data_IF_107627744727
#
_entry.id   IF_107627744727
#
_cell.length_a   1.000
_cell.length_b   1.000
_cell.length_c   1.000
_cell.angle_alpha   90.00
_cell.angle_beta   90.00
_cell.angle_gamma   90.00
#
_symmetry.space_group_name_H-M   'P 1'
#
loop_
_entity.id
_entity.type
_entity.pdbx_description
1 polymer ?
#
# COMPACT_ATOMS: atom_id res chain seq x y z
N UNK A 1 -13.58 -24.15 -17.95
CA UNK A 1 -12.17 -23.44 -17.74
C UNK A 1 -12.65 -22.05 -16.98
N UNK A 2 -12.41 -22.22 -15.87
CA UNK A 2 -12.89 -20.96 -15.20
C UNK A 2 -12.01 -19.44 -15.32
N UNK A 3 -11.81 -18.60 -15.83
CA UNK A 3 -11.60 -17.03 -16.32
C UNK A 3 -12.08 -16.35 -14.52
N UNK A 4 -11.32 -16.61 -13.47
CA UNK A 4 -11.19 -16.08 -12.49
C UNK A 4 -10.29 -15.35 -11.92
N UNK A 5 -9.17 -14.84 -12.53
CA UNK A 5 -8.20 -13.82 -12.02
C UNK A 5 -9.03 -12.65 -11.48
N UNK A 6 -9.36 -13.02 -10.12
CA UNK A 6 -10.16 -11.62 -9.71
C UNK A 6 -8.98 -10.52 -9.06
N UNK A 7 -8.96 -9.46 -10.37
CA UNK A 7 -7.65 -8.52 -10.52
C UNK A 7 -8.15 -7.70 -8.82
N UNK A 8 -6.98 -7.69 -8.41
CA UNK A 8 -7.57 -6.95 -7.03
C UNK A 8 -8.01 -5.52 -7.40
N UNK A 9 -8.70 -4.93 -6.54
CA UNK A 9 -9.12 -3.83 -7.33
C UNK A 9 -7.91 -2.75 -5.99
N UNK A 10 -8.25 -1.51 -6.80
CA UNK A 10 -7.52 -0.65 -5.93
C UNK A 10 -7.97 -0.74 -4.46
N UNK A 11 -9.33 -0.80 -4.43
CA UNK A 11 -10.02 -1.00 -2.88
C UNK A 11 -9.52 -1.90 -2.01
N UNK A 12 -9.19 -2.57 -2.69
CA UNK A 12 -8.64 -3.88 -1.78
C UNK A 12 -7.76 -4.29 -1.88
N UNK A 13 -6.30 -3.46 -2.55
CA UNK A 13 -4.99 -3.31 -1.92
C UNK A 13 -4.69 -2.21 -1.22
N UNK A 14 -5.24 -1.42 -1.41
CA UNK A 14 -5.64 -0.32 -0.36
C UNK A 14 -5.92 -0.67 1.23
N UNK A 15 -7.21 -1.80 1.28
CA UNK A 15 -7.50 -2.50 2.44
C UNK A 15 -6.45 -2.83 2.63
N UNK A 16 -5.91 -3.95 2.26
CA UNK A 16 -4.72 -4.72 2.65
C UNK A 16 -3.32 -4.23 3.60
N UNK A 17 -2.67 -2.90 2.73
CA UNK A 17 -1.95 -1.68 3.24
C UNK A 17 -2.47 -1.29 4.62
N UNK A 18 -3.53 -0.53 4.46
CA UNK A 18 -4.23 0.34 5.30
C UNK A 18 -4.14 -0.79 6.42
N UNK A 19 -4.68 -2.37 6.64
CA UNK A 19 -4.55 -2.71 7.84
C UNK A 19 -3.20 -3.15 8.08
N UNK A 20 -2.18 -3.61 7.60
CA UNK A 20 -1.01 -3.91 7.83
C UNK A 20 -0.19 -2.79 8.68
N UNK A 21 -0.29 -1.53 8.02
CA UNK A 21 -0.08 0.14 8.15
C UNK A 21 -0.52 0.56 9.62
N UNK A 22 -1.76 0.05 9.54
CA UNK A 22 -2.40 0.14 11.12
C UNK A 22 -1.86 -0.03 12.03
N UNK A 23 -1.28 -1.65 12.09
CA UNK A 23 -0.80 -2.42 13.03
C UNK A 23 0.54 -1.74 13.32
N UNK A 24 1.32 -1.39 12.11
CA UNK A 24 2.83 -0.85 12.24
C UNK A 24 3.01 0.28 12.48
N UNK A 25 2.08 1.37 12.05
CA UNK A 25 1.98 2.31 12.21
C UNK A 25 0.31 2.84 12.94
N UNK A 26 0.51 3.24 14.52
CA UNK A 26 -0.77 2.89 15.47
C UNK A 26 -1.75 4.71 15.13
N UNK A 27 -1.18 5.49 13.93
CA UNK A 27 -1.72 6.38 13.48
C UNK A 27 -1.52 7.02 12.26
N UNK A 28 -2.25 6.19 11.18
CA UNK A 28 -1.60 6.48 9.52
C UNK A 28 -2.20 8.06 9.18
N UNK A 29 -3.32 8.14 9.94
CA UNK A 29 -4.03 9.80 10.04
C UNK A 29 -3.23 11.22 9.08
N UNK A 30 -2.20 11.18 9.71
CA UNK A 30 -1.17 11.95 9.12
C UNK A 30 -0.30 12.20 7.96
N UNK A 31 -0.71 10.40 6.78
CA UNK A 31 0.08 10.18 5.83
C UNK A 31 -1.15 10.63 4.83
N UNK A 32 -0.97 10.84 3.91
CA UNK A 32 -1.26 10.94 2.24
C UNK A 32 -1.36 9.48 1.90
N UNK A 33 -1.84 9.07 1.10
CA UNK A 33 -1.76 7.58 1.02
C UNK A 33 -2.33 7.53 -0.97
N UNK A 34 -1.01 7.28 -1.27
CA UNK A 34 -1.46 7.24 -2.94
C UNK A 34 -1.43 5.80 -3.30
N UNK A 35 -2.41 5.27 -4.03
CA UNK A 35 -2.46 3.79 -4.55
C UNK A 35 -2.18 4.02 -6.23
N UNK A 36 -1.69 3.33 -6.56
CA UNK A 36 -1.16 3.22 -8.00
C UNK A 36 -0.72 1.65 -8.61
N UNK A 37 -1.60 1.32 -9.63
CA UNK A 37 -1.53 -0.05 -10.12
C UNK A 37 -0.39 0.07 -11.65
N UNK A 38 1.04 -0.39 -11.30
CA UNK A 38 1.98 -0.65 -12.02
C UNK A 38 1.91 -1.87 -12.32
N UNK A 39 2.80 -2.11 -13.21
CA UNK A 39 3.30 -3.96 -13.95
C UNK A 39 3.79 -4.73 -12.93
N UNK A 40 4.14 -4.29 -11.69
CA UNK A 40 4.26 -5.49 -10.13
C UNK A 40 3.60 -5.35 -9.56
N UNK A 41 2.28 -4.85 -9.88
CA UNK A 41 1.34 -4.94 -9.07
C UNK A 41 0.88 -3.38 -8.37
N UNK A 42 -0.23 -3.68 -7.30
CA UNK A 42 -0.32 -1.85 -6.73
C UNK A 42 0.74 -1.94 -5.54
N UNK A 43 1.16 -0.72 -6.03
CA UNK A 43 1.81 0.28 -5.47
C UNK A 43 1.16 1.04 -4.36
N UNK A 44 1.47 1.26 -2.77
CA UNK A 44 0.78 1.99 -1.75
C UNK A 44 1.68 2.83 -1.51
N UNK A 45 1.78 3.79 -1.05
CA UNK A 45 2.64 4.87 -0.83
C UNK A 45 2.47 5.89 0.03
N UNK A 46 2.79 5.68 1.35
CA UNK A 46 2.57 6.49 2.60
C UNK A 46 3.15 7.41 2.35
N UNK A 47 2.92 9.07 2.17
CA UNK A 47 3.63 10.17 2.54
C UNK A 47 3.26 11.14 3.62
N UNK A 48 4.28 11.73 4.01
CA UNK A 48 3.84 12.27 5.51
C UNK A 48 3.20 13.81 4.76
N UNK A 49 1.96 14.08 5.17
CA UNK A 49 1.21 15.24 4.94
C UNK A 49 2.45 16.59 5.26
N UNK A 50 2.60 16.21 6.53
CA UNK A 50 4.17 17.78 6.86
C UNK A 50 5.24 17.13 6.31
N UNK A 51 5.67 17.93 4.97
CA UNK A 51 6.98 17.80 4.28
C UNK A 51 7.90 18.48 5.22
N UNK A 52 7.77 18.86 6.53
CA UNK A 52 8.69 18.81 7.83
C UNK A 52 9.36 17.69 8.24
N UNK A 53 8.49 16.83 8.23
CA UNK A 53 9.53 15.53 8.98
C UNK A 53 9.63 14.90 7.38
N UNK A 54 11.45 14.74 7.89
CA UNK A 54 12.88 14.13 7.06
C UNK A 54 12.53 12.64 7.70
N UNK A 55 11.10 12.22 6.73
CA UNK A 55 10.68 10.60 6.82
C UNK A 55 10.46 10.55 5.67
N UNK A 56 10.40 9.77 4.70
CA UNK A 56 9.54 9.16 3.81
C UNK A 56 8.52 7.91 4.72
N UNK A 57 7.48 7.91 4.13
CA UNK A 57 6.38 6.80 4.65
C UNK A 57 6.42 5.82 4.07
N UNK A 58 5.64 4.38 4.72
CA UNK A 58 6.13 3.04 4.42
C UNK A 58 5.86 3.30 2.57
N UNK A 59 6.20 2.26 1.76
CA UNK A 59 5.68 1.95 0.80
C UNK A 59 5.53 0.39 0.66
N UNK A 60 4.41 0.16 0.04
CA UNK A 60 4.33 -1.33 0.09
C UNK A 60 4.09 -1.66 -1.17
N UNK A 61 4.18 -2.66 -1.42
CA UNK A 61 3.53 -3.13 -2.97
C UNK A 61 2.73 -4.62 -2.65
N UNK A 62 1.63 -4.09 -3.48
CA UNK A 62 0.19 -5.70 -3.75
C UNK A 62 0.34 -6.41 -4.68
N UNK A 63 0.48 -7.55 -4.49
CA UNK A 63 -0.04 -8.35 -5.75
C UNK A 63 -1.25 -8.04 -6.31
N UNK A 64 -1.76 -7.71 -8.05
CA UNK A 64 -2.70 -7.37 -8.31
C UNK A 64 -3.64 -8.80 -8.73
N UNK A 65 -2.86 -9.83 -8.58
CA UNK A 65 -3.67 -10.83 -8.97
C UNK A 65 -4.01 -11.40 -7.54
N UNK A 66 -3.37 -11.77 -6.25
CA UNK A 66 -3.33 -12.57 -5.20
C UNK A 66 -3.80 -11.69 -3.98
N UNK A 67 -3.36 -10.61 -4.17
CA UNK A 67 -3.47 -9.23 -2.83
C UNK A 67 -3.22 -9.41 -1.92
N UNK A 68 -1.31 -10.24 -2.18
CA UNK A 68 -0.63 -10.46 -1.45
C UNK A 68 0.52 -9.37 -1.24
N UNK A 69 0.85 -9.21 0.10
CA UNK A 69 1.85 -7.79 0.11
C UNK A 69 3.30 -8.34 -0.43
N UNK A 70 4.00 -8.21 -1.47
CA UNK A 70 4.55 -8.34 -2.06
C UNK A 70 6.31 -8.21 -1.14
N UNK A 71 6.05 -6.34 -1.22
CA UNK A 71 7.35 -6.15 -0.80
C UNK A 71 6.53 -4.59 0.76
N UNK A 72 7.26 -4.38 1.37
CA UNK A 72 6.84 -3.96 2.68
C UNK A 72 8.70 -3.34 2.68
N UNK A 73 8.29 -1.65 2.40
CA UNK A 73 9.53 -0.83 2.76
C UNK A 73 9.46 0.16 3.95
N UNK A 74 10.21 0.55 4.72
CA UNK A 74 10.01 1.35 6.27
C UNK A 74 11.20 1.96 5.99
N UNK A 75 11.32 3.33 5.67
CA UNK A 75 12.43 3.75 5.91
C UNK A 75 12.25 4.22 7.25
N UNK A 76 13.54 3.40 7.87
CA UNK A 76 13.82 4.11 9.50
C UNK A 76 15.21 4.75 9.47
#
# INVERSE_FOLDING_TARGET
>A
MPLMTSAVTSDQALRVARLDGEKAYRDLSPFYIHVELNDDGWHVDYELKNKQLHGGGPHYVIDADTGVILTKRYEQ
#
